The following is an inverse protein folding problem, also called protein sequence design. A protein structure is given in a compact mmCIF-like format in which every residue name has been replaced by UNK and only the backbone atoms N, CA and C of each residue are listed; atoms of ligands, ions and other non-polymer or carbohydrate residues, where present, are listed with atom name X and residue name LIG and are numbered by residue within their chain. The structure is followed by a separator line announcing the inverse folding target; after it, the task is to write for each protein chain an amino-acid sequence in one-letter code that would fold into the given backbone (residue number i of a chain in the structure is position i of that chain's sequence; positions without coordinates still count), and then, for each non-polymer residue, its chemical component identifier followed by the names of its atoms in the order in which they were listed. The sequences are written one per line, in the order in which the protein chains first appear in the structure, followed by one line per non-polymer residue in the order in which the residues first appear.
data_IF_048232133681
#
_entry.id   IF_048232133681
#
_cell.length_a   1.000
_cell.length_b   1.000
_cell.length_c   1.000
_cell.angle_alpha   90.00
_cell.angle_beta   90.00
_cell.angle_gamma   90.00
#
_symmetry.space_group_name_H-M   'P 1'
#
loop_
_entity.id
_entity.type
_entity.pdbx_description
1 polymer ?
#
# COMPACT_ATOMS: atom_id res chain seq x y z
N UNK A 1 13.98 17.01 27.60
CA UNK A 1 15.57 16.54 26.30
C UNK A 1 14.34 15.74 25.64
N UNK A 2 13.99 15.69 24.36
CA UNK A 2 13.87 15.10 23.19
C UNK A 2 14.85 14.11 22.31
N UNK A 3 14.23 12.92 23.58
CA UNK A 3 14.94 12.05 22.64
C UNK A 3 14.87 10.82 21.30
N UNK A 4 15.27 12.02 19.93
CA UNK A 4 15.29 11.42 18.53
C UNK A 4 16.09 11.03 18.21
N UNK A 5 16.49 10.07 17.65
CA UNK A 5 17.57 9.94 16.71
C UNK A 5 18.30 10.62 16.31
N UNK A 6 19.35 11.03 16.35
CA UNK A 6 19.81 11.79 15.11
C UNK A 6 21.10 11.33 14.73
N UNK A 7 21.67 9.68 14.51
CA UNK A 7 22.77 9.17 13.52
C UNK A 7 22.31 7.53 14.21
N UNK A 8 22.80 7.12 12.73
CA UNK A 8 23.41 5.20 13.34
C UNK A 8 24.37 5.14 12.62
N UNK A 9 25.15 4.01 12.90
CA UNK A 9 26.78 3.52 12.37
C UNK A 9 26.16 2.43 11.75
N UNK A 10 26.30 2.30 10.29
CA UNK A 10 25.64 0.63 10.22
C UNK A 10 27.13 -0.11 10.41
N UNK A 11 27.37 -1.93 9.97
CA UNK A 11 28.13 -2.66 10.35
C UNK A 11 29.45 -2.17 9.18
N UNK A 12 29.76 -1.78 8.11
CA UNK A 12 30.13 -1.54 7.41
C UNK A 12 31.09 -0.33 8.08
N UNK A 13 30.81 0.54 9.04
CA UNK A 13 31.38 1.91 9.53
C UNK A 13 31.15 2.65 8.92
N UNK A 14 30.20 2.34 8.11
CA UNK A 14 29.29 4.12 7.54
C UNK A 14 28.43 4.97 8.60
N UNK A 15 28.45 5.91 8.38
CA UNK A 15 27.23 6.70 9.69
C UNK A 15 26.54 7.89 8.73
N UNK A 16 25.18 7.28 9.10
CA UNK A 16 24.13 7.94 8.54
C UNK A 16 24.15 8.49 9.79
N UNK A 17 23.65 10.53 8.92
CA UNK A 17 23.10 11.31 10.56
C UNK A 17 21.59 11.96 9.75
N UNK A 18 21.42 12.07 10.65
CA UNK A 18 19.67 12.88 10.74
C UNK A 18 19.73 14.02 11.53
N UNK A 19 19.27 15.18 11.01
CA UNK A 19 19.23 16.80 10.87
C UNK A 19 17.45 17.28 11.12
N UNK A 20 17.21 17.22 12.45
CA UNK A 20 15.55 17.69 12.68
C UNK A 20 15.52 19.37 12.85
N UNK A 21 14.66 19.90 11.95
CA UNK A 21 14.62 21.52 12.89
C UNK A 21 12.86 21.82 12.17
N UNK A 22 12.31 22.76 12.70
CA UNK A 22 11.53 23.73 13.00
C UNK A 22 11.62 24.34 11.63
N UNK A 23 10.95 24.87 9.93
CA UNK A 23 11.27 25.65 9.28
C UNK A 23 10.41 27.12 9.81
N UNK A 24 11.00 28.05 9.11
CA UNK A 24 9.94 29.23 9.56
C UNK A 24 8.46 29.37 9.31
N UNK A 25 7.72 28.15 8.98
CA UNK A 25 6.24 27.78 9.10
C UNK A 25 5.95 26.57 10.06
N UNK A 26 6.79 26.71 10.86
CA UNK A 26 6.14 25.59 11.62
C UNK A 26 6.15 23.92 11.52
N UNK A 27 6.72 24.13 10.13
CA UNK A 27 6.79 22.84 9.53
C UNK A 27 8.05 21.98 10.15
N UNK A 28 7.77 20.41 9.72
CA UNK A 28 9.19 19.69 10.79
C UNK A 28 9.48 19.31 9.06
N UNK A 29 10.88 19.91 9.35
CA UNK A 29 11.97 19.29 8.35
C UNK A 29 12.66 18.46 8.83
N UNK A 30 13.11 17.29 8.45
CA UNK A 30 14.01 16.35 8.33
C UNK A 30 15.54 16.21 7.62
N UNK A 31 16.30 15.98 7.54
CA UNK A 31 17.64 15.79 6.65
C UNK A 31 17.75 14.46 7.05
N UNK A 32 18.18 13.71 6.14
CA UNK A 32 19.19 12.73 5.87
C UNK A 32 20.14 12.18 5.06
N UNK A 33 21.26 12.36 5.83
CA UNK A 33 22.67 12.71 5.19
C UNK A 33 23.18 11.29 5.26
N UNK A 34 23.50 10.45 3.87
CA UNK A 34 23.95 9.42 3.53
C UNK A 34 25.43 9.24 3.32
N UNK A 35 26.10 8.52 3.75
CA UNK A 35 27.17 8.41 3.24
C UNK A 35 27.64 7.66 1.60
N UNK A 36 28.88 8.81 1.45
CA UNK A 36 28.28 8.60 -0.31
C UNK A 36 29.05 6.71 -0.84
N UNK A 37 28.26 6.59 -2.45
CA UNK A 37 28.50 5.49 -2.75
C UNK A 37 29.46 6.03 -3.96
N UNK A 38 30.32 4.98 -4.27
CA UNK A 38 31.53 4.90 -4.82
C UNK A 38 31.68 6.07 -6.53
N UNK A 39 30.44 6.05 -6.95
CA UNK A 39 30.30 6.78 -8.16
C UNK A 39 29.78 8.40 -8.16
N UNK A 40 29.42 8.58 -7.06
CA UNK A 40 28.87 10.46 -7.22
C UNK A 40 29.68 11.18 -6.17
N UNK A 41 30.70 12.20 -6.39
CA UNK A 41 31.39 12.88 -5.11
C UNK A 41 30.55 13.57 -4.52
N UNK A 42 29.28 13.77 -4.42
CA UNK A 42 28.30 14.41 -3.91
C UNK A 42 27.38 13.95 -1.94
N UNK A 43 27.72 14.22 -1.24
CA UNK A 43 26.75 14.18 -0.15
C UNK A 43 25.27 13.90 -0.37
N UNK A 44 24.39 13.33 -0.50
CA UNK A 44 23.27 12.62 -1.10
C UNK A 44 22.50 13.22 0.16
N UNK A 45 21.51 14.64 -0.12
CA UNK A 45 21.09 14.64 1.14
C UNK A 45 19.46 15.10 0.84
N UNK A 46 18.93 13.65 1.53
CA UNK A 46 17.36 13.77 1.39
C UNK A 46 16.42 14.80 2.34
N UNK A 47 15.59 15.71 2.09
CA UNK A 47 14.82 16.55 2.71
C UNK A 47 13.20 16.18 3.01
N UNK A 48 12.70 15.79 4.14
CA UNK A 48 11.72 15.28 4.81
C UNK A 48 10.87 16.49 4.90
N UNK A 49 9.87 17.03 4.47
CA UNK A 49 9.14 18.52 5.21
C UNK A 49 7.62 17.54 5.38
N UNK A 50 6.59 18.21 6.64
CA UNK A 50 5.68 17.40 6.73
C UNK A 50 4.75 19.04 6.99
N UNK A 51 3.96 18.96 6.30
CA UNK A 51 2.83 20.46 6.29
C UNK A 51 1.38 19.38 6.63
N UNK A 52 0.75 19.60 7.39
CA UNK A 52 -0.42 19.10 7.65
C UNK A 52 -0.72 17.79 7.89
N UNK A 53 -1.53 17.48 6.93
CA UNK A 53 -1.74 15.79 6.36
C UNK A 53 -0.43 15.46 5.13
N UNK A 54 0.49 16.28 4.55
CA UNK A 54 1.36 15.94 3.66
C UNK A 54 3.06 15.91 4.19
N UNK A 55 3.08 14.94 3.76
CA UNK A 55 4.46 14.74 3.69
C UNK A 55 5.29 14.88 1.88
N UNK A 56 6.25 16.00 2.02
CA UNK A 56 7.49 16.36 0.72
C UNK A 56 8.57 15.12 0.91
N UNK A 57 8.95 14.63 -0.31
CA UNK A 57 10.00 14.35 0.02
C UNK A 57 10.95 15.40 -0.68
N UNK A 58 12.27 15.21 -0.84
CA UNK A 58 12.98 16.08 -1.98
C UNK A 58 14.42 15.50 -1.75
N UNK A 59 14.41 14.82 -2.67
CA UNK A 59 15.97 14.48 -3.13
C UNK A 59 16.62 15.68 -3.50
N UNK A 60 18.11 15.94 -3.25
CA UNK A 60 19.04 17.12 -3.72
C UNK A 60 19.05 17.12 -5.33
N UNK A 61 18.77 16.20 -6.04
CA UNK A 61 18.79 15.84 -7.76
C UNK A 61 17.52 16.72 -8.11
N UNK A 62 16.62 17.12 -7.04
CA UNK A 62 15.57 17.99 -7.75
C UNK A 62 14.21 17.05 -8.44
N UNK A 63 14.23 16.24 -7.34
CA UNK A 63 13.09 15.26 -7.88
C UNK A 63 12.65 15.09 -6.48
N UNK A 64 10.86 15.75 -6.29
CA UNK A 64 10.28 16.10 -5.30
C UNK A 64 9.09 15.13 -5.56
N UNK A 65 9.05 14.23 -4.09
CA UNK A 65 7.61 13.54 -4.39
C UNK A 65 6.87 13.64 -3.43
N UNK A 66 5.74 14.10 -3.31
CA UNK A 66 4.78 14.52 -2.02
C UNK A 66 4.22 13.04 -2.17
N UNK A 67 3.47 12.96 -1.02
CA UNK A 67 2.78 12.40 -0.62
C UNK A 67 1.67 12.82 0.56
N UNK A 68 0.23 12.73 0.26
CA UNK A 68 -0.63 13.31 0.92
C UNK A 68 -1.57 12.54 1.47
N UNK A 69 -2.89 12.61 2.75
CA UNK A 69 -3.81 12.38 2.62
C UNK A 69 -4.94 12.75 2.91
N UNK A 70 -6.09 12.82 2.17
CA UNK A 70 -7.28 13.91 1.84
C UNK A 70 -8.12 13.76 2.93
N UNK A 71 -8.85 14.87 3.33
CA UNK A 71 -9.61 14.57 4.11
C UNK A 71 -11.02 13.41 3.64
N UNK A 72 -11.23 12.68 2.65
CA UNK A 72 -11.77 11.45 2.43
C UNK A 72 -10.80 9.91 2.97
N UNK A 73 -9.96 10.44 3.53
CA UNK A 73 -9.13 9.25 3.42
C UNK A 73 -8.12 9.12 2.38
N UNK A 74 -8.28 9.47 1.25
CA UNK A 74 -7.41 9.34 -0.06
C UNK A 74 -6.09 9.59 0.17
N UNK A 75 -5.13 8.89 -0.15
CA UNK A 75 -3.91 8.35 -0.13
C UNK A 75 -3.23 9.62 -1.52
N UNK A 76 -2.71 9.99 -1.79
CA UNK A 76 -2.34 11.19 -3.02
C UNK A 76 -0.98 10.48 -3.08
N UNK A 77 -0.26 10.68 -4.26
CA UNK A 77 1.28 10.55 -4.25
C UNK A 77 1.76 11.22 -5.35
N UNK A 78 2.53 11.84 -5.41
CA UNK A 78 2.91 12.69 -6.71
C UNK A 78 4.14 12.91 -7.11
N UNK A 79 4.92 12.25 -8.15
CA UNK A 79 6.21 12.59 -8.31
C UNK A 79 6.80 13.76 -9.47
N UNK A 80 7.42 14.37 -9.11
CA UNK A 80 8.13 15.17 -10.02
C UNK A 80 7.97 14.95 -12.10
N UNK A 81 7.53 13.44 -12.26
CA UNK A 81 7.58 13.17 -13.54
C UNK A 81 5.89 13.62 -14.00
N UNK A 82 5.57 14.26 -13.07
CA UNK A 82 4.05 14.36 -13.83
C UNK A 82 3.15 13.02 -13.51
N UNK A 83 3.53 12.08 -12.76
CA UNK A 83 2.97 11.09 -12.15
C UNK A 83 2.10 11.48 -10.75
N UNK A 84 1.13 10.72 -10.77
CA UNK A 84 0.07 10.87 -9.49
C UNK A 84 -0.68 9.55 -9.70
N UNK A 85 -0.34 9.41 -8.40
CA UNK A 85 -1.41 7.89 -7.83
C UNK A 85 -2.33 8.25 -7.00
N UNK A 86 -3.28 7.90 -7.00
CA UNK A 86 -4.78 8.03 -5.88
C UNK A 86 -4.99 6.54 -5.27
N UNK A 87 -4.71 6.35 -4.02
CA UNK A 87 -5.18 5.59 -3.51
C UNK A 87 -6.77 6.10 -1.98
N UNK A 88 -7.99 5.56 -3.01
CA UNK A 88 -9.24 5.83 -2.13
C UNK A 88 -9.68 4.66 -1.45
N UNK A 89 -10.20 4.80 -0.26
CA UNK A 89 -10.65 4.09 0.15
C UNK A 89 -12.08 3.45 -0.27
N UNK A 90 -12.29 2.00 -0.85
CA UNK A 90 -13.29 1.44 -1.97
C UNK A 90 -14.69 0.46 -1.15
N UNK A 91 -14.08 -0.03 -0.33
CA UNK A 91 -14.60 -0.96 0.54
C UNK A 91 -13.81 -0.91 1.56
N UNK A 92 -15.32 -1.50 2.50
CA UNK A 92 -14.52 -2.40 3.98
C UNK A 92 -14.49 -3.73 4.34
N UNK A 93 -13.84 -3.95 4.89
CA UNK A 93 -13.17 -5.52 5.11
C UNK A 93 -14.07 -6.40 5.28
N UNK A 94 -14.47 -7.61 4.69
CA UNK A 94 -15.55 -8.24 4.43
C UNK A 94 -16.02 -9.10 5.36
N UNK A 95 -14.93 -9.72 5.94
CA UNK A 95 -15.35 -10.60 7.14
C UNK A 95 -15.26 -9.81 8.30
N UNK A 96 -14.75 -8.34 8.81
CA UNK A 96 -14.73 -7.78 9.85
C UNK A 96 -15.95 -6.74 9.86
N UNK A 97 -16.67 -6.02 8.57
CA UNK A 97 -18.20 -5.80 8.42
C UNK A 97 -18.92 -6.65 8.97
N UNK A 98 -18.71 -8.46 8.93
CA UNK A 98 -19.76 -9.30 9.86
C UNK A 98 -19.59 -9.28 10.64
N UNK A 99 -18.53 -9.31 11.58
CA UNK A 99 -18.21 -9.81 12.65
C UNK A 99 -17.80 -8.63 13.48
N UNK A 100 -17.16 -7.64 13.05
CA UNK A 100 -16.89 -6.54 14.35
C UNK A 100 -16.71 -5.07 13.06
N UNK A 101 -18.21 -4.44 12.88
CA UNK A 101 -18.31 -3.67 11.94
C UNK A 101 -17.76 -2.35 12.15
N UNK A 102 -17.66 -2.11 13.70
CA UNK A 102 -16.86 -0.67 14.11
C UNK A 102 -15.54 -0.74 14.05
N UNK A 103 -14.62 -2.01 14.07
CA UNK A 103 -12.95 -2.04 13.66
C UNK A 103 -13.21 -1.88 11.87
N UNK A 104 -14.03 -2.72 11.46
CA UNK A 104 -14.16 -2.74 9.46
C UNK A 104 -14.05 -0.90 9.50
N UNK A 105 -15.00 -0.48 10.20
CA UNK A 105 -14.70 0.96 9.71
C UNK A 105 -12.78 1.87 9.84
N UNK A 106 -12.61 1.26 10.84
CA UNK A 106 -11.17 1.83 11.23
C UNK A 106 -10.45 1.68 10.50
N UNK A 107 -10.39 0.39 9.73
CA UNK A 107 -9.63 -0.14 8.70
C UNK A 107 -9.81 -0.23 7.60
N UNK A 108 -10.14 1.00 6.98
CA UNK A 108 -10.57 0.88 5.23
C UNK A 108 -9.38 0.32 4.57
N UNK A 109 -9.58 -0.50 3.64
CA UNK A 109 -9.27 -1.06 2.34
C UNK A 109 -9.30 0.21 1.23
N UNK A 110 -8.45 0.35 1.27
CA UNK A 110 -7.54 1.09 -0.47
C UNK A 110 -7.76 0.37 -1.34
N UNK A 111 -9.26 -0.48 -1.45
CA UNK A 111 -9.89 -0.82 -2.74
C UNK A 111 -9.57 -0.44 -4.44
N UNK A 112 -9.20 1.13 -4.61
CA UNK A 112 -9.78 1.48 -5.52
C UNK A 112 -8.16 2.70 -5.92
N UNK A 113 -8.05 2.20 -6.93
CA UNK A 113 -6.32 3.18 -7.44
C UNK A 113 -6.64 4.08 -8.66
N UNK A 114 -5.88 5.27 -8.81
CA UNK A 114 -6.19 5.78 -10.05
C UNK A 114 -4.57 6.15 -10.24
N UNK A 115 -4.30 5.52 -11.30
CA UNK A 115 -2.77 5.90 -11.46
C UNK A 115 -2.65 6.74 -13.14
N UNK A 116 -2.48 8.00 -13.02
CA UNK A 116 -2.19 9.14 -13.81
C UNK A 116 -0.51 8.96 -14.24
N UNK A 117 -0.10 9.05 -15.74
CA UNK A 117 1.29 9.95 -15.94
C UNK A 117 0.97 10.17 -17.52
N UNK A 118 1.57 12.10 -17.71
CA UNK A 118 0.82 12.16 -18.91
C UNK A 118 -0.89 12.55 -19.06
N UNK A 119 -0.86 12.30 -19.86
CA UNK A 119 -2.40 11.63 -20.08
C UNK A 119 -2.77 10.34 -20.30
N UNK A 120 -2.06 9.54 -20.02
CA UNK A 120 -3.12 8.19 -19.78
C UNK A 120 -3.29 7.81 -18.27
N UNK A 121 -4.69 7.43 -17.68
CA UNK A 121 -4.81 7.07 -16.66
C UNK A 121 -5.24 5.64 -16.83
N UNK A 122 -4.90 5.47 -15.31
CA UNK A 122 -5.27 3.51 -15.45
C UNK A 122 -6.08 3.01 -14.04
N UNK A 123 -6.99 2.88 -14.25
CA UNK A 123 -7.71 2.69 -12.89
C UNK A 123 -8.29 1.28 -12.77
N UNK A 124 -7.60 1.04 -11.44
CA UNK A 124 -7.46 -0.38 -10.44
C UNK A 124 -8.87 -0.41 -9.23
N UNK A 125 -9.43 -1.89 -9.49
CA UNK A 125 -10.42 -1.96 -8.33
C UNK A 125 -10.23 -3.07 -8.04
N UNK A 126 -10.17 -3.46 -6.33
CA UNK A 126 -10.80 -4.83 -5.80
C UNK A 126 -11.95 -4.78 -5.17
N UNK A 127 -12.89 -5.50 -5.86
CA UNK A 127 -13.76 -5.72 -5.24
C UNK A 127 -13.80 -6.74 -4.05
N UNK A 128 -14.99 -7.24 -2.71
CA UNK A 128 -15.03 -8.49 -2.11
C UNK A 128 -16.75 -8.80 -1.95
N UNK A 129 -16.81 -10.23 -2.23
CA UNK A 129 -18.12 -10.25 -1.56
C UNK A 129 -17.87 -11.62 -0.94
N UNK A 130 -18.90 -12.06 0.01
CA UNK A 130 -18.46 -12.68 1.06
C UNK A 130 -19.95 -13.24 0.94
N UNK A 131 -19.77 -14.81 0.90
CA UNK A 131 -20.84 -15.81 0.40
C UNK A 131 -20.41 -17.04 1.83
N UNK A 132 -21.86 -16.76 2.65
CA UNK A 132 -22.09 -17.69 3.69
C UNK A 132 -23.05 -17.34 4.80
N UNK A 133 -23.83 -18.31 5.39
CA UNK A 133 -24.44 -18.22 6.76
C UNK A 133 -23.56 -17.09 7.89
N UNK A 134 -24.10 -15.69 8.06
CA UNK A 134 -23.36 -14.64 8.81
C UNK A 134 -23.28 -15.76 10.36
N UNK A 135 -24.28 -16.65 11.25
CA UNK A 135 -24.45 -17.47 11.91
C UNK A 135 -22.89 -18.44 12.09
N UNK A 136 -22.49 -18.87 10.71
CA UNK A 136 -21.56 -19.57 10.14
C UNK A 136 -19.82 -19.02 10.73
N UNK A 137 -19.00 -19.81 10.63
CA UNK A 137 -17.78 -19.73 11.25
C UNK A 137 -17.12 -19.85 10.08
N UNK A 138 -16.89 -20.03 8.91
CA UNK A 138 -16.78 -20.80 7.44
C UNK A 138 -17.85 -19.76 6.34
N UNK A 139 -16.83 -19.35 5.62
CA UNK A 139 -17.50 -18.23 4.88
C UNK A 139 -16.70 -18.44 3.47
N UNK A 140 -16.76 -18.51 1.93
CA UNK A 140 -16.46 -18.42 0.88
C UNK A 140 -16.34 -16.60 0.54
N UNK A 141 -14.77 -16.10 0.58
CA UNK A 141 -14.65 -14.95 0.21
C UNK A 141 -14.15 -14.60 -1.40
N UNK A 142 -14.74 -14.19 -2.15
CA UNK A 142 -14.43 -13.66 -3.35
C UNK A 142 -13.60 -12.22 -3.43
N UNK A 143 -12.60 -12.13 -4.31
CA UNK A 143 -11.88 -11.33 -4.50
C UNK A 143 -12.22 -11.22 -6.06
N UNK A 144 -12.28 -10.26 -6.85
CA UNK A 144 -12.03 -9.58 -7.90
C UNK A 144 -11.24 -8.29 -8.21
N UNK A 145 -10.32 -8.21 -9.07
CA UNK A 145 -9.79 -7.42 -9.74
C UNK A 145 -10.23 -6.70 -10.69
N UNK A 146 -10.45 -5.28 -10.96
CA UNK A 146 -10.92 -4.91 -12.08
C UNK A 146 -9.89 -3.80 -12.70
N UNK A 147 -9.27 -3.38 -14.11
CA UNK A 147 -8.72 -2.97 -14.56
C UNK A 147 -9.45 -2.06 -15.45
N UNK A 148 -9.21 -0.88 -15.67
CA UNK A 148 -10.21 -0.24 -16.65
C UNK A 148 -11.81 -0.38 -16.78
N UNK A 149 -12.55 -0.91 -15.38
CA UNK A 149 -13.77 -0.96 -15.86
C UNK A 149 -14.23 -2.12 -16.35
N UNK A 150 -12.94 -3.61 -16.71
CA UNK A 150 -12.94 -4.84 -16.64
C UNK A 150 -12.26 -6.11 -15.56
N UNK A 151 -12.85 -6.97 -15.35
CA UNK A 151 -12.66 -7.92 -14.19
C UNK A 151 -11.45 -8.65 -15.11
N UNK A 152 -10.13 -8.61 -14.49
CA UNK A 152 -8.86 -9.53 -15.04
C UNK A 152 -8.80 -10.40 -14.47
N UNK A 153 -9.34 -10.51 -13.41
CA UNK A 153 -8.42 -11.77 -11.99
C UNK A 153 -9.87 -11.89 -11.09
N UNK A 154 -10.29 -13.10 -10.85
CA UNK A 154 -11.13 -13.56 -9.54
C UNK A 154 -10.30 -14.78 -8.77
N UNK A 155 -10.22 -14.59 -7.24
CA UNK A 155 -9.75 -15.14 -6.52
C UNK A 155 -11.20 -15.24 -5.26
N UNK A 156 -11.07 -17.09 -5.30
CA UNK A 156 -12.50 -17.32 -4.23
C UNK A 156 -11.24 -18.00 -3.37
N UNK A 157 -12.00 -17.77 -1.91
CA UNK A 157 -11.22 -18.48 -0.85
C UNK A 157 -12.69 -19.62 -0.34
N UNK A 158 -12.62 -20.62 -0.48
CA UNK A 158 -13.57 -21.30 0.30
C UNK A 158 -13.09 -21.71 1.90
N UNK A 159 -13.31 -21.12 2.70
CA UNK A 159 -12.59 -21.32 4.50
C UNK A 159 -12.72 -22.18 4.76
N UNK A 160 -13.74 -23.29 4.69
CA UNK A 160 -14.49 -24.64 5.21
C UNK A 160 -13.72 -25.89 4.35
N UNK A 161 -13.01 -25.76 3.28
CA UNK A 161 -12.11 -26.78 2.53
C UNK A 161 -10.73 -26.26 2.64
N UNK A 162 -10.55 -24.94 3.21
CA UNK A 162 -8.77 -24.54 3.10
C UNK A 162 -8.34 -24.49 1.63
N UNK A 163 -9.25 -23.88 0.62
CA UNK A 163 -9.37 -23.49 -0.50
C UNK A 163 -9.33 -22.43 -1.22
N UNK A 164 -7.98 -21.84 -1.82
CA UNK A 164 -7.94 -20.89 -2.74
C UNK A 164 -8.29 -21.13 -4.55
N UNK A 165 -9.14 -20.46 -5.13
CA UNK A 165 -9.08 -20.84 -6.47
C UNK A 165 -8.77 -19.62 -7.15
N UNK A 166 -7.70 -19.16 -8.29
CA UNK A 166 -7.81 -18.21 -8.74
C UNK A 166 -8.29 -18.78 -10.20
N UNK A 167 -8.71 -17.33 -10.70
CA UNK A 167 -9.62 -17.45 -11.97
C UNK A 167 -9.31 -16.50 -12.93
N UNK A 168 -9.55 -16.93 -14.19
CA UNK A 168 -9.18 -15.63 -15.46
C UNK A 168 -10.20 -14.80 -15.17
N UNK A 169 -10.58 -13.59 -16.54
CA UNK A 169 -11.62 -12.90 -16.45
C UNK A 169 -12.95 -13.67 -16.86
N UNK A 170 -13.03 -14.79 -17.63
CA UNK A 170 -14.09 -15.43 -18.06
C UNK A 170 -14.58 -16.65 -16.69
N UNK A 171 -13.93 -16.65 -15.81
CA UNK A 171 -14.32 -17.34 -14.43
C UNK A 171 -13.40 -18.92 -14.76
N UNK A 172 -12.46 -19.19 -15.81
CA UNK A 172 -11.77 -20.21 -16.56
C UNK A 172 -10.72 -20.42 -14.48
N UNK A 173 -10.91 -21.64 -14.58
CA UNK A 173 -9.50 -21.60 -12.97
C UNK A 173 -8.28 -21.63 -13.83
N UNK A 174 -7.24 -21.17 -12.90
CA UNK A 174 -5.91 -21.13 -13.48
C UNK A 174 -4.82 -21.60 -12.58
N UNK A 175 -5.08 -21.49 -10.84
CA UNK A 175 -4.50 -22.05 -9.97
C UNK A 175 -5.74 -22.22 -8.95
N UNK A 176 -5.35 -24.00 -8.20
CA UNK A 176 -5.89 -23.87 -7.40
C UNK A 176 -4.32 -24.17 -6.08
N UNK A 177 -4.77 -23.86 -5.20
CA UNK A 177 -4.07 -24.05 -4.04
C UNK A 177 -4.90 -24.11 -2.90
N UNK A 178 -4.66 -25.47 -1.90
CA UNK A 178 -4.98 -25.98 -0.87
C UNK A 178 -3.83 -25.91 0.10
N UNK A 179 -5.00 -25.75 1.52
CA UNK A 179 -4.05 -25.06 2.57
C UNK A 179 -4.49 -26.47 3.79
N UNK A 180 -3.83 -26.23 5.30
CA UNK A 180 -3.90 -27.20 6.03
C UNK A 180 -4.59 -26.19 7.54
N UNK A 181 -5.07 -27.22 8.58
CA UNK A 181 -5.59 -26.62 9.55
C UNK A 181 -4.93 -25.51 10.18
N UNK A 182 -3.19 -24.69 9.82
CA UNK A 182 -2.86 -24.13 10.18
C UNK A 182 -2.88 -22.82 9.29
N UNK A 183 -3.39 -23.26 7.90
CA UNK A 183 -3.38 -21.89 6.87
C UNK A 183 -2.31 -22.01 6.18
N UNK A 184 -1.55 -22.99 6.14
CA UNK A 184 -0.17 -23.40 5.39
C UNK A 184 -0.63 -23.58 3.94
N UNK A 185 0.20 -23.07 2.88
CA UNK A 185 -0.21 -24.19 1.51
C UNK A 185 1.00 -25.19 1.68
N UNK A 186 0.10 -26.10 1.33
CA UNK A 186 0.18 -28.11 1.36
C UNK A 186 0.12 -27.92 -0.17
N UNK A 187 -0.86 -27.84 -1.24
CA UNK A 187 -0.63 -27.74 -2.59
C UNK A 187 -0.97 -26.97 -3.53
N UNK A 188 -0.42 -26.68 -4.76
CA UNK A 188 -0.32 -26.10 -5.94
C UNK A 188 -0.86 -26.43 -7.21
N UNK A 189 -1.76 -26.83 -7.73
CA UNK A 189 -2.40 -27.22 -8.55
C UNK A 189 -3.06 -26.50 -9.79
N UNK A 190 -2.37 -26.31 -10.98
CA UNK A 190 -2.42 -25.57 -12.42
C UNK A 190 -3.93 -26.19 -12.83
N UNK A 191 -4.33 -25.28 -13.54
CA UNK A 191 -5.35 -25.86 -14.21
C UNK A 191 -4.87 -26.78 -15.30
#
# INVERSE_FOLDING_TARGET
PIWRITSSVLPTGEAVSLVSQLSEQDELDVYVTLPVQPNNAGIHRMGLSMHDNTITVRDGMSVVTEAGMLRNRTVVLSGSSQGRVELRPGARHPLLELAMPVQAEMWPMWSRQSSTKHSITNHMATTYTLIGDAAANQHTVHCHLWVNGSKVLGIEYDQGRGKQTIYDREQAPILTVTYNTHGLPTSWKPA
#
